data_IF_535773663641
#
_entry.id   IF_535773663641
#
_cell.length_a   1.000
_cell.length_b   1.000
_cell.length_c   1.000
_cell.angle_alpha   90.00
_cell.angle_beta   90.00
_cell.angle_gamma   90.00
#
_symmetry.space_group_name_H-M   'P 1'
#
loop_
_entity.id
_entity.type
_entity.pdbx_description
1 polymer ?
#
# COMPACT_ATOMS: atom_id res chain seq x y z
N UNK A 1 -9.98 -13.43 -1.78
CA UNK A 1 -10.60 -12.71 -2.37
C UNK A 1 -10.86 -12.25 -3.50
N UNK A 2 -12.47 -12.76 -4.46
CA UNK A 2 -12.10 -12.81 -5.96
C UNK A 2 -13.64 -11.84 -6.35
N UNK A 3 -13.25 -11.09 -7.87
CA UNK A 3 -14.05 -10.34 -7.98
C UNK A 3 -14.00 -9.95 -9.61
N UNK A 4 -15.08 -9.85 -10.46
CA UNK A 4 -15.48 -9.71 -11.61
C UNK A 4 -15.56 -8.58 -12.08
N UNK A 5 -15.75 -7.73 -10.89
CA UNK A 5 -15.97 -6.32 -10.88
C UNK A 5 -14.57 -5.38 -11.34
N UNK A 6 -14.88 -4.50 -12.01
CA UNK A 6 -13.57 -3.27 -13.40
C UNK A 6 -12.84 -2.97 -11.98
N UNK A 7 -11.65 -3.08 -11.44
CA UNK A 7 -10.66 -2.57 -11.04
C UNK A 7 -9.78 -1.90 -10.96
N UNK A 8 -9.38 -0.99 -9.99
CA UNK A 8 -8.28 -0.12 -10.31
C UNK A 8 -6.69 -0.92 -10.37
N UNK A 9 -6.44 -1.30 -11.86
CA UNK A 9 -4.63 -1.61 -12.08
C UNK A 9 -4.06 -1.22 -12.77
N UNK A 10 -2.78 -1.10 -12.86
CA UNK A 10 -2.00 -0.60 -13.74
C UNK A 10 -0.38 -1.32 -13.54
N UNK A 11 -0.27 -2.10 -15.02
CA UNK A 11 1.02 -2.70 -15.32
C UNK A 11 1.71 -2.08 -15.98
N UNK A 12 3.14 -2.45 -15.13
CA UNK A 12 4.62 -1.79 -15.71
C UNK A 12 5.32 -3.23 -15.87
N UNK A 13 6.46 -2.43 -16.26
CA UNK A 13 7.73 -3.63 -16.64
C UNK A 13 8.16 -4.11 -15.11
N UNK A 14 8.21 -5.69 -14.97
CA UNK A 14 8.21 -5.91 -14.22
C UNK A 14 6.91 -6.17 -13.41
N UNK A 15 6.21 -5.78 -12.97
CA UNK A 15 5.34 -5.98 -11.70
C UNK A 15 3.52 -5.13 -12.17
N UNK A 16 2.60 -5.17 -11.20
CA UNK A 16 1.37 -5.00 -11.27
C UNK A 16 0.99 -3.84 -9.89
N UNK A 17 0.53 -2.84 -10.40
CA UNK A 17 0.19 -2.26 -9.45
C UNK A 17 -1.76 -1.99 -9.23
N UNK A 18 -2.23 -2.60 -7.71
CA UNK A 18 -3.53 -2.42 -7.71
C UNK A 18 -3.94 -1.93 -6.25
N UNK A 19 -5.11 -0.92 -6.63
CA UNK A 19 -5.37 0.04 -5.96
C UNK A 19 -6.48 -0.23 -5.16
N UNK A 20 -7.27 -0.09 -3.78
CA UNK A 20 -8.06 -0.55 -3.00
C UNK A 20 -8.35 0.54 -2.48
N UNK A 21 -9.70 1.07 -3.12
CA UNK A 21 -9.86 2.66 -1.86
C UNK A 21 -11.09 2.39 -0.83
N UNK A 22 -10.80 2.77 0.77
CA UNK A 22 -11.13 2.38 1.93
C UNK A 22 -12.85 3.58 1.65
N UNK A 23 -13.86 3.12 1.91
CA UNK A 23 -14.95 4.09 2.30
C UNK A 23 -14.56 5.43 2.89
N UNK A 24 -15.03 6.66 2.48
CA UNK A 24 -14.90 7.92 2.84
C UNK A 24 -15.25 8.47 3.86
N UNK A 25 -16.82 7.78 3.71
CA UNK A 25 -18.11 8.71 4.64
C UNK A 25 -17.88 9.96 4.45
N UNK A 26 -18.01 10.49 5.84
CA UNK A 26 -18.03 12.26 5.84
C UNK A 26 -16.61 12.67 5.61
N UNK A 27 -15.30 11.68 6.49
CA UNK A 27 -14.09 12.20 6.11
C UNK A 27 -13.52 12.86 4.88
N UNK A 28 -12.85 13.71 4.91
CA UNK A 28 -12.66 14.84 3.60
C UNK A 28 -11.62 13.81 3.22
N UNK A 29 -10.50 13.05 3.83
CA UNK A 29 -9.32 11.94 3.45
C UNK A 29 -9.83 10.87 2.64
N UNK A 30 -8.94 10.91 1.76
CA UNK A 30 -9.36 9.62 0.47
C UNK A 30 -7.78 8.41 0.92
N UNK A 31 -8.48 7.49 2.01
CA UNK A 31 -7.34 5.96 2.08
C UNK A 31 -7.61 4.91 0.91
N UNK A 32 -6.04 4.54 0.38
CA UNK A 32 -6.14 3.88 -0.02
C UNK A 32 -5.12 2.53 -0.22
N UNK A 33 -5.23 1.26 -0.07
CA UNK A 33 -4.50 0.48 0.21
C UNK A 33 -4.09 0.15 -1.80
N UNK A 34 -2.52 0.21 -1.70
CA UNK A 34 -1.78 -0.40 -3.06
C UNK A 34 -0.89 -1.30 -3.02
N UNK A 35 -1.51 -2.60 -3.45
CA UNK A 35 -0.68 -3.92 -3.64
C UNK A 35 0.10 -3.75 -4.68
N UNK A 36 1.60 -4.12 -4.61
CA UNK A 36 2.55 -4.22 -5.49
C UNK A 36 2.80 -5.72 -5.87
N UNK A 37 2.39 -6.08 -7.30
CA UNK A 37 2.68 -7.87 -7.58
C UNK A 37 3.80 -7.76 -8.30
N UNK A 38 4.88 -8.10 -8.39
CA UNK A 38 5.94 -8.79 -9.07
C UNK A 38 5.68 -9.35 -9.85
N UNK A 39 6.14 -9.40 -11.12
CA UNK A 39 5.83 -10.74 -12.09
C UNK A 39 6.90 -12.40 -11.83
N UNK A 40 7.38 -11.71 -11.66
CA UNK A 40 8.32 -13.15 -10.51
C UNK A 40 8.05 -13.54 -9.28
N UNK A 41 8.29 -14.67 -9.23
CA UNK A 41 7.29 -14.88 -7.68
C UNK A 41 8.20 -14.60 -6.30
N UNK A 42 9.67 -14.60 -6.49
CA UNK A 42 10.95 -13.71 -5.71
C UNK A 42 11.66 -12.64 -6.52
N UNK A 43 10.76 -11.88 -7.18
CA UNK A 43 10.72 -10.12 -7.56
C UNK A 43 10.75 -9.50 -6.63
N UNK A 44 10.19 -10.26 -5.68
CA UNK A 44 9.54 -8.61 -3.86
C UNK A 44 11.25 -8.25 -3.64
N UNK A 45 12.21 -8.22 -3.31
CA UNK A 45 13.55 -8.09 -2.96
C UNK A 45 13.94 -6.84 -3.91
N UNK A 46 13.75 -7.21 -5.68
CA UNK A 46 14.04 -6.56 -6.71
C UNK A 46 13.51 -5.24 -6.68
N UNK A 47 12.35 -5.37 -6.59
CA UNK A 47 10.94 -4.32 -6.59
C UNK A 47 11.05 -3.41 -5.92
N UNK A 48 11.42 -3.83 -4.36
CA UNK A 48 11.85 -2.84 -3.03
C UNK A 48 13.16 -2.02 -3.34
N UNK A 49 14.48 -2.70 -3.69
CA UNK A 49 15.42 -1.98 -4.15
C UNK A 49 15.43 -1.03 -5.43
N UNK A 50 14.82 -0.82 -5.98
CA UNK A 50 13.95 -0.32 -7.33
C UNK A 50 12.87 0.97 -6.66
N UNK A 51 11.93 0.73 -6.06
CA UNK A 51 11.52 1.55 -5.20
C UNK A 51 12.31 2.48 -4.17
N UNK A 52 13.76 1.45 -3.96
CA UNK A 52 14.16 2.69 -2.89
C UNK A 52 15.13 3.64 -3.66
N UNK A 53 15.96 3.20 -4.72
CA UNK A 53 16.40 3.84 -5.77
C UNK A 53 15.87 4.82 -6.44
N UNK A 54 14.35 4.50 -7.03
CA UNK A 54 13.60 5.71 -7.91
C UNK A 54 12.02 6.13 -7.10
N UNK A 55 12.12 6.68 -5.90
CA UNK A 55 10.96 7.29 -5.15
C UNK A 55 9.88 7.60 -6.02
N UNK A 56 9.99 8.33 -7.07
CA UNK A 56 9.16 8.65 -8.41
C UNK A 56 8.12 7.77 -8.75
N UNK A 57 8.66 6.05 -8.70
CA UNK A 57 7.67 5.49 -8.55
C UNK A 57 6.66 5.44 -8.17
N UNK A 58 6.58 5.57 -6.69
CA UNK A 58 5.54 5.67 -6.15
C UNK A 58 4.56 6.50 -6.15
N UNK A 59 4.58 7.94 -7.11
CA UNK A 59 3.59 8.90 -7.24
C UNK A 59 3.68 8.74 -8.88
N UNK A 60 4.25 8.57 -9.44
CA UNK A 60 3.99 7.91 -10.94
C UNK A 60 3.19 6.85 -11.69
N UNK A 61 3.27 5.50 -10.77
CA UNK A 61 3.04 4.41 -11.07
C UNK A 61 1.39 3.73 -9.99
N UNK A 62 0.75 4.94 -9.75
CA UNK A 62 -0.61 4.39 -8.72
C UNK A 62 -1.72 4.72 -10.18
N UNK A 63 -2.71 3.67 -10.21
CA UNK A 63 -3.69 3.18 -11.08
C UNK A 63 -5.36 4.09 -10.33
N UNK A 64 -5.12 5.19 -11.60
CA UNK A 64 -6.47 6.14 -11.17
C UNK A 64 -7.46 5.85 -12.23
N UNK A 65 -7.26 4.70 -13.15
CA UNK A 65 -8.46 4.17 -14.03
C UNK A 65 -8.79 2.75 -13.94
N UNK A 66 -10.05 2.58 -13.67
CA UNK A 66 -10.71 1.28 -13.62
C UNK A 66 -10.68 0.39 -15.13
N UNK A 67 -10.37 -0.86 -15.05
CA UNK A 67 -10.04 -1.99 -16.13
C UNK A 67 -10.67 -2.98 -15.60
N UNK A 68 -11.30 -3.76 -16.77
CA UNK A 68 -11.95 -5.18 -16.76
C UNK A 68 -10.92 -6.09 -16.47
N UNK A 69 -11.16 -7.15 -15.25
CA UNK A 69 -10.70 -7.88 -15.06
C UNK A 69 -10.80 -9.55 -15.14
N UNK A 70 -9.51 -10.25 -15.35
CA UNK A 70 -9.60 -11.81 -15.81
C UNK A 70 -9.51 -12.46 -14.65
N UNK A 71 -8.50 -13.86 -14.43
CA UNK A 71 -8.51 -14.05 -12.71
C UNK A 71 -7.95 -12.93 -11.92
N UNK A 72 -8.80 -12.44 -10.65
CA UNK A 72 -8.47 -11.83 -9.70
C UNK A 72 -8.75 -12.47 -8.15
N UNK A 73 -7.24 -12.42 -7.76
CA UNK A 73 -7.16 -13.23 -6.30
C UNK A 73 -6.00 -12.23 -5.50
N UNK A 74 -6.88 -12.30 -4.07
CA UNK A 74 -6.08 -11.69 -3.05
C UNK A 74 -6.54 -12.47 -1.95
N UNK A 75 -5.28 -12.51 -1.23
CA UNK A 75 -5.10 -13.55 -0.24
C UNK A 75 -5.65 -12.41 0.75
N UNK A 76 -6.70 -13.00 2.06
CA UNK A 76 -7.12 -11.86 3.15
C UNK A 76 -5.90 -12.57 4.18
N UNK A 77 -5.41 -11.54 4.79
CA UNK A 77 -4.86 -11.87 5.61
C UNK A 77 -4.87 -10.81 7.24
N UNK A 78 -4.55 -11.19 8.35
CA UNK A 78 -4.62 -10.53 9.47
C UNK A 78 -3.13 -10.59 10.00
N UNK A 79 -2.35 -9.75 10.37
CA UNK A 79 -0.93 -9.82 11.48
C UNK A 79 -1.09 -8.34 11.94
N UNK A 80 -0.13 -8.50 13.00
CA UNK A 80 0.21 -7.33 14.14
C UNK A 80 2.43 -7.76 14.02
N UNK A 81 2.70 -6.27 13.66
CA UNK A 81 4.25 -6.47 13.62
C UNK A 81 4.47 -5.62 14.92
N UNK A 82 5.70 -5.53 15.86
CA UNK A 82 5.90 -5.43 16.62
C UNK A 82 7.71 -5.35 16.70
N UNK A 83 8.33 -4.00 16.68
CA UNK A 83 9.59 -3.97 16.38
C UNK A 83 10.07 -2.77 17.62
N UNK A 84 11.08 -2.97 18.36
CA UNK A 84 11.66 -1.62 18.86
C UNK A 84 13.19 -1.10 17.61
N UNK A 85 12.45 0.26 17.54
CA UNK A 85 13.24 1.21 16.33
C UNK A 85 14.11 1.73 16.58
N UNK A 86 15.01 1.85 17.78
CA UNK A 86 16.18 2.43 18.92
C UNK A 86 16.96 2.46 17.75
N UNK A 87 17.77 0.72 17.33
CA UNK A 87 19.07 0.23 16.78
C UNK A 87 18.49 0.89 15.02
N UNK A 88 17.31 0.89 14.77
CA UNK A 88 17.22 1.48 13.36
C UNK A 88 17.70 2.70 12.80
N UNK A 89 16.99 3.30 13.91
CA UNK A 89 17.65 4.83 13.89
C UNK A 89 18.53 5.30 14.14
N UNK A 90 19.12 4.41 14.77
CA UNK A 90 20.83 4.98 15.43
C UNK A 90 21.73 4.52 13.84
N UNK A 91 21.40 3.68 13.23
CA UNK A 91 21.90 3.33 11.58
C UNK A 91 21.71 4.00 10.88
N UNK A 92 20.35 4.82 10.95
CA UNK A 92 19.75 6.14 9.84
C UNK A 92 20.55 7.27 10.53
N UNK A 93 21.37 7.50 11.13
CA UNK A 93 22.31 8.81 12.42
C UNK A 93 21.51 9.45 12.96
N UNK A 94 20.44 8.93 13.31
CA UNK A 94 19.22 9.69 14.76
C UNK A 94 20.00 8.90 15.65
N UNK A 95 21.16 9.54 16.36
CA UNK A 95 21.42 9.25 17.30
C UNK A 95 21.25 10.13 19.09
N UNK A 96 21.25 11.13 18.24
CA UNK A 96 21.37 12.23 19.61
C UNK A 96 20.02 12.17 20.65
N UNK A 97 18.91 11.75 20.22
CA UNK A 97 17.82 10.88 21.35
C UNK A 97 18.25 10.17 22.08
N UNK A 98 18.99 9.07 21.62
CA UNK A 98 19.38 7.88 22.37
C UNK A 98 20.61 8.00 23.60
N UNK A 99 21.34 9.65 23.63
CA UNK A 99 22.94 10.14 24.11
C UNK A 99 22.22 10.82 25.19
N UNK A 100 22.73 10.98 26.35
CA UNK A 100 23.07 11.67 27.64
C UNK A 100 23.06 13.15 27.16
N UNK A 101 22.10 13.69 27.76
CA UNK A 101 22.28 15.30 27.14
C UNK A 101 21.92 15.56 26.11
N UNK A 102 21.16 15.20 24.95
CA UNK A 102 20.62 14.79 23.92
C UNK A 102 19.05 14.92 24.19
N UNK A 103 18.05 15.36 25.01
CA UNK A 103 17.07 16.23 25.39
C UNK A 103 16.92 17.05 26.38
N UNK A 104 17.83 17.74 26.95
CA UNK A 104 17.75 19.35 27.52
C UNK A 104 16.65 19.83 27.54
N UNK A 105 15.42 19.65 26.68
CA UNK A 105 14.06 20.63 26.83
C UNK A 105 12.99 19.56 27.12
N UNK A 106 12.94 18.47 27.65
CA UNK A 106 12.01 17.92 27.80
C UNK A 106 11.57 17.76 29.33
N UNK A 107 12.43 18.10 30.18
CA UNK A 107 12.27 18.38 31.73
C UNK A 107 12.77 19.16 32.00
N UNK A 108 12.27 20.13 33.03
CA UNK A 108 12.88 21.45 33.89
C UNK A 108 13.98 21.33 34.41
N UNK A 109 14.17 20.27 35.32
CA UNK A 109 15.76 19.92 36.15
C UNK A 109 16.54 19.90 35.19
N UNK A 110 17.75 20.97 34.92
CA UNK A 110 18.75 20.49 34.66
C UNK A 110 19.77 19.77 34.60
N UNK A 111 19.77 19.16 35.87
CA UNK A 111 20.69 17.85 36.85
C UNK A 111 19.89 16.79 35.79
N UNK A 112 18.68 16.31 36.12
CA UNK A 112 17.67 15.38 34.95
C UNK A 112 18.56 15.42 33.73
N UNK A 113 17.83 16.58 33.21
CA UNK A 113 17.88 16.96 31.53
C UNK A 113 19.56 16.36 31.07
N UNK A 114 20.34 16.56 32.07
CA UNK A 114 21.91 15.77 31.31
C UNK A 114 21.70 14.81 31.16
N UNK A 115 21.35 13.32 32.52
CA UNK A 115 21.38 12.20 31.70
C UNK A 115 20.26 11.63 31.51
N UNK A 116 18.83 12.28 30.91
CA UNK A 116 18.14 12.25 30.24
C UNK A 116 18.08 11.73 28.66
N UNK A 117 17.71 10.22 28.08
CA UNK A 117 17.95 9.96 26.91
C UNK A 117 16.68 8.76 26.99
N UNK A 118 16.50 8.55 25.22
CA UNK A 118 15.64 7.56 25.21
C UNK A 118 16.50 6.56 25.25
N UNK A 119 15.56 5.62 25.93
CA UNK A 119 16.06 3.93 26.08
C UNK A 119 15.45 2.57 25.34
N UNK A 120 14.28 3.11 24.49
CA UNK A 120 13.57 1.87 23.44
C UNK A 120 12.87 2.82 22.54
N UNK A 121 12.51 3.16 21.77
CA UNK A 121 10.94 2.96 20.84
C UNK A 121 10.28 1.83 20.45
N UNK A 122 9.27 1.66 21.01
CA UNK A 122 8.46 0.86 20.56
C UNK A 122 7.21 1.15 19.50
N UNK A 123 7.60 0.65 18.34
CA UNK A 123 6.31 0.72 17.25
C UNK A 123 5.15 -0.59 17.04
N UNK A 124 4.61 -0.73 17.24
CA UNK A 124 3.35 -1.88 17.00
C UNK A 124 2.16 -1.12 15.87
N UNK A 125 2.05 -2.08 14.58
CA UNK A 125 0.91 -2.34 14.22
C UNK A 125 0.55 -3.52 13.54
N UNK A 126 -0.90 -3.32 13.37
CA UNK A 126 -1.75 -4.30 12.67
C UNK A 126 -2.54 -3.49 11.94
N UNK A 127 -2.58 -5.28 10.88
CA UNK A 127 -3.18 -5.03 8.95
C UNK A 127 -4.21 -6.17 9.29
N UNK A 128 -5.70 -5.86 8.56
CA UNK A 128 -6.42 -7.06 8.31
C UNK A 128 -6.82 -6.38 7.34
N UNK A 129 -6.81 -7.57 6.15
CA UNK A 129 -7.37 -7.65 4.88
C UNK A 129 -8.54 -8.28 5.01
N UNK A 130 -9.79 -8.51 4.48
CA UNK A 130 -10.90 -9.45 4.48
C UNK A 130 -11.86 -8.75 3.71
N UNK A 131 -13.11 -9.50 2.87
CA UNK A 131 -13.82 -9.00 2.35
C UNK A 131 -14.67 -7.75 2.58
N UNK A 132 -15.17 -7.69 3.95
CA UNK A 132 -16.02 -6.09 4.63
C UNK A 132 -15.35 -5.24 4.30
N UNK A 133 -13.88 -5.26 4.35
CA UNK A 133 -12.75 -3.82 4.95
C UNK A 133 -12.75 -3.31 3.94
N UNK A 134 -13.05 -3.40 2.58
CA UNK A 134 -12.97 -2.93 1.10
C UNK A 134 -14.23 -3.17 0.03
N UNK A 135 -15.30 -2.94 0.48
CA UNK A 135 -16.37 -3.27 -0.27
C UNK A 135 -17.71 -2.23 -0.57
N UNK A 136 -17.58 -1.13 -1.66
CA UNK A 136 -18.18 -0.76 -1.54
C UNK A 136 -18.46 -0.90 -3.54
N UNK A 137 -19.06 -1.88 -3.78
CA UNK A 137 -20.44 -2.00 -5.53
C UNK A 137 -21.05 -1.41 -5.22
N UNK A 138 -20.99 0.01 -5.74
CA UNK A 138 -21.99 0.74 -6.22
C UNK A 138 -22.14 -0.02 -7.72
N UNK A 139 -23.47 -0.67 -8.12
CA UNK A 139 -23.30 -1.10 -9.43
C UNK A 139 -24.48 0.19 -9.88
N UNK A 140 -24.00 0.61 -11.13
CA UNK A 140 -24.18 2.03 -12.01
C UNK A 140 -25.18 1.18 -12.74
N UNK A 141 -26.69 0.48 -13.04
CA UNK A 141 -27.05 -0.22 -14.32
C UNK A 141 -27.54 1.03 -15.48
N UNK A 142 -26.60 1.47 -16.60
CA UNK A 142 -26.91 2.36 -17.37
C UNK A 142 -27.93 1.95 -18.94
N UNK A 143 -29.09 1.44 -18.72
CA UNK A 143 -29.49 0.57 -19.69
C UNK A 143 -29.87 1.82 -21.15
N UNK A 144 -29.13 1.54 -22.27
CA UNK A 144 -28.73 2.36 -23.31
C UNK A 144 -29.86 1.63 -24.50
N UNK A 145 -30.09 1.45 -25.11
CA UNK A 145 -31.38 1.13 -26.36
C UNK A 145 -30.10 0.95 -26.94
N UNK A 146 -29.63 0.34 -27.62
CA UNK A 146 -28.83 0.11 -29.08
C UNK A 146 -29.89 0.77 -30.35
N UNK A 147 -29.20 1.71 -30.97
CA UNK A 147 -29.11 2.11 -32.19
C UNK A 147 -27.71 1.09 -32.89
N UNK A 148 -27.68 0.45 -34.07
CA UNK A 148 -27.22 -0.63 -34.48
C UNK A 148 -26.50 0.09 -35.66
N UNK A 149 -25.05 0.30 -35.04
CA UNK A 149 -23.61 0.29 -35.96
C UNK A 149 -22.92 -0.67 -35.47
N UNK A 150 -22.22 -1.68 -35.94
CA UNK A 150 -21.17 -2.64 -35.70
C UNK A 150 -20.11 -1.91 -35.71
N UNK A 151 -19.38 -1.22 -34.68
CA UNK A 151 -18.00 -0.98 -34.80
C UNK A 151 -17.37 -2.51 -34.58
N UNK A 152 -16.08 -2.41 -35.11
CA UNK A 152 -14.95 -3.77 -35.25
C UNK A 152 -14.82 -3.89 -33.77
N UNK A 153 -15.30 -5.30 -32.99
CA UNK A 153 -14.99 -5.31 -31.05
C UNK A 153 -13.48 -5.33 -31.62
N UNK A 154 -12.61 -4.76 -30.86
CA UNK A 154 -11.59 -4.08 -30.12
C UNK A 154 -11.72 -5.70 -29.11
N UNK A 155 -10.62 -6.71 -29.18
CA UNK A 155 -10.79 -7.52 -27.59
C UNK A 155 -10.72 -6.73 -26.74
N UNK A 156 -11.30 -6.90 -25.69
CA UNK A 156 -11.41 -6.36 -24.35
C UNK A 156 -10.25 -7.20 -23.65
N UNK A 157 -8.91 -6.98 -23.79
CA UNK A 157 -7.78 -6.92 -23.21
C UNK A 157 -8.45 -7.16 -21.65
N UNK A 158 -9.02 -8.11 -21.03
CA UNK A 158 -8.52 -8.91 -19.43
C UNK A 158 -7.56 -8.22 -18.74
N UNK A 159 -7.22 -7.68 -17.93
CA UNK A 159 -6.27 -7.80 -16.61
C UNK A 159 -6.20 -9.14 -15.87
N UNK A 160 -4.95 -10.07 -15.82
CA UNK A 160 -5.55 -10.68 -14.68
C UNK A 160 -4.63 -9.87 -13.29
N UNK A 161 -5.40 -10.33 -12.37
CA UNK A 161 -4.33 -9.76 -10.99
C UNK A 161 -4.62 -11.07 -9.77
N UNK A 162 -3.20 -11.89 -9.40
CA UNK A 162 -3.41 -13.02 -8.67
C UNK A 162 -2.05 -12.73 -8.07
N UNK A 163 -2.32 -12.33 -6.62
CA UNK A 163 -1.29 -12.55 -5.68
C UNK A 163 -1.19 -13.45 -4.70
N UNK A 164 -0.62 -14.56 -5.56
CA UNK A 164 -0.13 -15.83 -5.29
C UNK A 164 1.54 -16.39 -4.78
N UNK A 165 2.04 -14.89 -4.45
CA UNK A 165 3.59 -15.34 -4.09
C UNK A 165 3.43 -13.53 -3.23
N UNK A 166 4.96 -13.55 -2.90
CA UNK A 166 5.29 -12.58 -1.96
C UNK A 166 4.62 -11.24 -2.90
N UNK A 167 4.36 -9.83 -2.27
CA UNK A 167 3.71 -9.14 -2.49
C UNK A 167 4.49 -7.59 -1.33
N UNK A 168 4.34 -6.09 -1.85
CA UNK A 168 4.21 -5.65 -1.05
C UNK A 168 2.87 -4.46 -1.27
N UNK A 169 2.78 -3.90 -0.03
CA UNK A 169 0.98 -3.25 0.72
C UNK A 169 1.58 -2.08 0.86
#
# INVERSE_FOLDING_TARGET
MTSENRQFISVFDGFKVLRLPYKQGEDKRQFSMYIFLPRARDGLPTLIEKVASEPELLHHNLPFTKVEVGDFRIPKFKFSFELDTSQMLKELEVILPFSCGGLTNIVDSQHASQNLYVSKIFHKSLIEVNEGGTEAAAVTVWARRATAACKPLVPITRINFVADHLSCF
#
